data_IF_271475658494
#
_entry.id   IF_271475658494
#
_cell.length_a   1.000
_cell.length_b   1.000
_cell.length_c   1.000
_cell.angle_alpha   90.00
_cell.angle_beta   90.00
_cell.angle_gamma   90.00
#
_symmetry.space_group_name_H-M   'P 1'
#
loop_
_entity.id
_entity.type
_entity.pdbx_description
1 polymer ?
#
# COMPACT_ATOMS: atom_id res chain seq x y z
N UNK A 1 24.52 27.40 -5.73
CA UNK A 1 25.37 26.82 -5.06
C UNK A 1 25.23 26.05 -4.08
N UNK A 2 25.46 25.20 -4.15
CA UNK A 2 25.88 23.84 -3.29
C UNK A 2 23.66 23.00 -3.68
N UNK A 3 23.42 22.14 -4.28
CA UNK A 3 24.19 20.31 -4.47
C UNK A 3 24.74 20.17 -3.61
N UNK A 4 24.23 19.29 -2.33
CA UNK A 4 24.91 18.10 -1.88
C UNK A 4 23.63 17.84 -0.79
N UNK A 5 23.49 16.62 -1.21
CA UNK A 5 23.84 15.31 -0.30
C UNK A 5 22.57 14.51 -0.55
N UNK A 6 23.14 13.38 -1.16
CA UNK A 6 22.67 12.35 -1.63
C UNK A 6 23.02 11.13 -0.36
N UNK A 7 22.46 10.59 0.48
CA UNK A 7 22.28 9.11 1.07
C UNK A 7 23.12 8.92 2.11
N UNK A 8 22.10 8.76 3.03
CA UNK A 8 22.38 7.45 3.86
C UNK A 8 21.29 7.64 5.01
N UNK A 9 20.42 6.40 5.56
CA UNK A 9 19.64 6.46 6.78
C UNK A 9 18.32 5.64 5.86
N UNK A 10 18.37 4.66 5.47
CA UNK A 10 17.05 3.73 5.88
C UNK A 10 16.59 3.45 6.67
N UNK A 11 15.63 4.37 7.26
CA UNK A 11 14.79 3.66 8.34
C UNK A 11 13.58 4.93 8.61
N UNK A 12 12.41 4.56 9.23
CA UNK A 12 11.53 4.80 9.65
C UNK A 12 10.40 5.83 8.97
N UNK A 13 10.42 6.94 7.65
CA UNK A 13 9.45 7.54 7.71
C UNK A 13 9.52 7.50 5.97
N UNK A 14 11.03 7.19 5.06
CA UNK A 14 10.99 6.80 3.74
C UNK A 14 10.15 8.18 2.74
N UNK A 15 8.77 8.50 2.66
CA UNK A 15 7.64 8.70 1.82
C UNK A 15 6.39 9.37 1.82
N UNK A 16 6.15 9.36 3.07
CA UNK A 16 4.76 9.79 3.53
C UNK A 16 4.55 10.96 2.94
N UNK A 17 5.14 11.68 3.16
CA UNK A 17 5.61 13.35 2.36
C UNK A 17 6.72 13.33 1.29
N UNK A 18 7.54 12.84 0.97
CA UNK A 18 8.03 13.84 0.23
C UNK A 18 7.66 14.18 -1.14
N UNK A 19 6.55 13.63 -1.97
CA UNK A 19 6.51 13.52 -3.23
C UNK A 19 4.91 13.98 -3.13
N UNK A 20 3.69 14.25 -2.15
CA UNK A 20 2.39 14.47 -2.44
C UNK A 20 2.32 16.02 -3.45
N UNK A 21 3.40 16.77 -3.13
CA UNK A 21 3.33 18.00 -3.49
C UNK A 21 4.53 18.51 -4.46
N UNK A 22 5.80 18.26 -4.47
CA UNK A 22 6.84 18.69 -4.95
C UNK A 22 7.20 18.86 -6.83
N UNK A 23 6.06 17.32 -7.26
CA UNK A 23 6.36 17.61 -9.07
C UNK A 23 4.98 17.59 -9.34
N UNK A 24 3.67 17.55 -8.64
CA UNK A 24 2.55 17.98 -9.51
C UNK A 24 2.71 19.81 -10.14
N UNK A 25 3.96 20.41 -9.81
CA UNK A 25 3.96 21.29 -10.09
C UNK A 25 5.18 22.23 -10.58
N UNK A 26 6.41 21.64 -10.88
CA UNK A 26 7.83 21.57 -11.20
C UNK A 26 8.03 21.32 -12.61
N UNK A 27 7.37 20.40 -13.77
CA UNK A 27 7.22 19.87 -15.00
C UNK A 27 6.23 19.57 -16.02
N UNK A 28 5.55 20.71 -16.31
CA UNK A 28 4.87 20.65 -17.06
C UNK A 28 5.44 21.89 -18.29
N UNK A 29 5.59 21.31 -19.59
CA UNK A 29 6.23 21.42 -20.57
C UNK A 29 7.88 21.05 -20.61
N UNK A 30 8.54 21.00 -21.68
CA UNK A 30 8.50 20.63 -23.25
C UNK A 30 8.80 19.61 -23.41
N UNK A 31 8.34 19.54 -25.03
CA UNK A 31 8.55 18.54 -26.11
C UNK A 31 10.15 18.80 -26.58
N UNK A 32 10.83 18.30 -26.92
CA UNK A 32 11.56 17.98 -28.40
C UNK A 32 12.02 16.56 -28.36
N UNK A 33 11.61 16.03 -29.96
CA UNK A 33 11.83 14.71 -30.74
C UNK A 33 13.38 14.55 -30.27
N UNK A 34 14.11 13.67 -30.81
CA UNK A 34 14.47 12.77 -31.86
C UNK A 34 14.59 11.19 -32.11
N UNK A 35 14.04 11.08 -33.44
CA UNK A 35 13.99 10.17 -33.84
C UNK A 35 15.92 9.36 -34.26
N UNK A 36 15.91 8.00 -34.41
CA UNK A 36 16.52 7.22 -35.39
C UNK A 36 16.26 5.54 -35.37
N UNK A 37 15.51 5.60 -36.39
CA UNK A 37 15.24 3.84 -36.90
C UNK A 37 16.49 3.43 -37.16
N UNK A 38 16.76 2.23 -36.93
CA UNK A 38 17.18 0.95 -37.99
C UNK A 38 16.52 -0.06 -37.71
N UNK A 39 15.88 -0.73 -39.00
CA UNK A 39 15.12 -2.13 -39.19
C UNK A 39 16.31 -2.86 -39.18
N UNK A 40 16.34 -3.91 -38.74
CA UNK A 40 16.31 -5.67 -39.57
C UNK A 40 15.95 -6.51 -39.30
N UNK A 41 15.49 -7.05 -40.18
CA UNK A 41 14.46 -8.16 -40.16
C UNK A 41 14.95 -9.56 -40.52
N UNK A 42 14.38 -10.52 -39.35
CA UNK A 42 14.51 -11.92 -39.64
C UNK A 42 14.13 -12.74 -39.19
N UNK A 43 13.06 -13.93 -39.89
CA UNK A 43 11.86 -14.85 -39.39
C UNK A 43 12.66 -15.71 -38.95
N UNK A 44 12.44 -16.67 -38.09
CA UNK A 44 11.89 -17.99 -37.47
C UNK A 44 12.36 -18.61 -36.10
N UNK A 45 11.02 -19.50 -36.05
CA UNK A 45 10.90 -20.68 -35.60
C UNK A 45 10.79 -20.53 -33.65
N UNK A 46 9.43 -20.54 -33.44
CA UNK A 46 9.21 -21.34 -32.22
C UNK A 46 9.96 -22.99 -31.97
N UNK A 47 10.79 -22.59 -30.78
CA UNK A 47 10.97 -23.99 -29.70
C UNK A 47 10.92 -23.42 -28.13
N UNK A 48 9.95 -24.30 -27.74
CA UNK A 48 9.65 -23.88 -26.15
C UNK A 48 11.03 -24.84 -25.63
N UNK A 49 11.83 -24.63 -24.69
CA UNK A 49 12.15 -25.41 -24.01
C UNK A 49 11.71 -26.02 -22.54
N UNK A 50 11.33 -27.81 -22.62
CA UNK A 50 11.33 -27.91 -21.61
C UNK A 50 12.11 -27.39 -19.91
N UNK A 51 11.58 -26.73 -19.14
CA UNK A 51 12.72 -26.76 -17.67
C UNK A 51 11.95 -27.38 -17.13
N UNK A 52 12.57 -29.02 -17.09
CA UNK A 52 12.57 -29.66 -16.00
C UNK A 52 14.14 -29.80 -14.98
N UNK A 53 14.89 -28.94 -15.02
CA UNK A 53 16.18 -28.75 -14.33
C UNK A 53 16.88 -26.91 -14.60
N UNK A 54 15.73 -26.39 -13.68
CA UNK A 54 16.57 -24.83 -13.66
C UNK A 54 17.69 -24.72 -12.62
N UNK A 55 18.81 -24.51 -13.25
CA UNK A 55 19.96 -24.04 -12.28
C UNK A 55 19.25 -22.91 -11.18
N UNK A 56 19.42 -23.18 -9.77
CA UNK A 56 19.05 -21.88 -8.59
C UNK A 56 20.39 -21.16 -9.12
N UNK A 57 21.33 -21.11 -9.73
CA UNK A 57 22.67 -20.10 -9.66
C UNK A 57 22.37 -19.41 -10.91
N UNK A 58 21.49 -19.79 -12.23
CA UNK A 58 21.22 -18.43 -12.92
C UNK A 58 19.86 -17.77 -12.69
N UNK A 59 18.93 -17.89 -11.78
CA UNK A 59 18.23 -17.21 -11.05
C UNK A 59 18.64 -16.31 -10.11
N UNK A 60 19.63 -16.42 -9.19
CA UNK A 60 20.33 -15.97 -8.53
C UNK A 60 21.40 -14.72 -8.77
N UNK A 61 22.03 -15.21 -9.64
CA UNK A 61 22.80 -13.98 -11.20
C UNK A 61 22.07 -13.54 -11.73
N UNK A 62 20.50 -13.61 -12.18
CA UNK A 62 20.04 -12.72 -12.90
C UNK A 62 19.19 -11.73 -11.57
N UNK A 63 19.34 -12.52 -10.44
CA UNK A 63 18.58 -11.23 -9.09
C UNK A 63 19.26 -9.99 -8.86
N UNK A 64 20.63 -10.15 -8.90
CA UNK A 64 21.25 -8.95 -8.66
C UNK A 64 21.97 -7.92 -9.87
N UNK A 65 20.81 -8.37 -11.29
CA UNK A 65 21.27 -7.64 -12.30
C UNK A 65 20.06 -5.96 -12.36
N UNK A 66 21.25 -4.91 -12.55
CA UNK A 66 20.23 -3.64 -13.01
C UNK A 66 19.58 -3.38 -14.39
N UNK A 67 19.92 -4.29 -15.31
CA UNK A 67 19.45 -4.27 -16.68
C UNK A 67 19.03 -5.91 -16.73
N UNK A 68 17.02 -5.64 -17.44
CA UNK A 68 16.77 -6.98 -17.57
C UNK A 68 16.84 -7.00 -19.20
N UNK A 69 17.24 -7.79 -20.19
CA UNK A 69 17.25 -7.70 -21.98
C UNK A 69 16.20 -9.09 -21.95
N UNK A 70 15.96 -8.79 -23.36
CA UNK A 70 14.63 -9.50 -23.70
C UNK A 70 15.19 -10.81 -23.92
N UNK A 71 15.83 -11.44 -23.69
CA UNK A 71 16.47 -13.12 -23.36
C UNK A 71 16.06 -13.50 -22.24
N UNK A 72 16.36 -12.48 -20.57
CA UNK A 72 16.45 -12.84 -19.22
C UNK A 72 14.69 -12.60 -19.45
N UNK A 73 13.86 -11.46 -19.66
CA UNK A 73 12.60 -11.69 -19.58
C UNK A 73 11.62 -13.24 -20.18
N UNK A 74 12.25 -13.47 -21.48
CA UNK A 74 11.67 -14.99 -22.32
C UNK A 74 11.91 -15.61 -20.96
N UNK A 75 12.92 -15.84 -20.61
CA UNK A 75 13.16 -16.76 -19.52
C UNK A 75 12.34 -16.89 -18.45
N UNK A 76 12.23 -15.62 -17.67
CA UNK A 76 11.50 -15.64 -16.84
C UNK A 76 10.07 -15.76 -16.84
N UNK A 77 9.43 -16.03 -18.16
CA UNK A 77 8.62 -15.96 -19.01
C UNK A 77 8.21 -17.46 -18.75
N UNK A 78 9.13 -18.31 -19.30
CA UNK A 78 9.03 -20.06 -19.34
C UNK A 78 8.97 -19.93 -17.79
N UNK A 79 9.61 -19.96 -16.75
CA UNK A 79 9.89 -20.02 -15.08
C UNK A 79 8.43 -20.17 -14.78
N UNK A 80 7.91 -18.81 -14.99
CA UNK A 80 6.71 -18.51 -14.53
C UNK A 80 5.55 -19.51 -14.51
N UNK A 81 5.40 -20.30 -15.78
CA UNK A 81 4.81 -21.28 -16.33
C UNK A 81 5.02 -22.91 -16.00
N UNK A 82 5.92 -22.60 -15.09
CA UNK A 82 6.46 -24.09 -14.62
C UNK A 82 5.21 -24.68 -13.68
N UNK A 83 5.14 -26.12 -13.87
CA UNK A 83 4.43 -26.82 -13.16
C UNK A 83 5.09 -27.05 -11.88
N UNK A 84 6.38 -26.77 -11.44
CA UNK A 84 6.74 -26.58 -10.02
C UNK A 84 6.39 -25.42 -9.44
N UNK A 85 5.71 -25.35 -8.51
CA UNK A 85 5.43 -24.43 -7.29
C UNK A 85 7.09 -23.79 -6.84
N UNK A 86 7.86 -24.49 -6.40
CA UNK A 86 8.78 -23.68 -5.84
C UNK A 86 9.62 -23.41 -6.97
N UNK A 87 9.79 -23.53 -8.11
CA UNK A 87 10.12 -22.50 -9.70
C UNK A 87 9.45 -21.29 -9.60
N UNK A 88 8.01 -21.38 -9.79
CA UNK A 88 7.38 -20.31 -9.83
C UNK A 88 7.61 -19.21 -8.95
N UNK A 89 7.75 -19.91 -7.40
CA UNK A 89 7.97 -18.75 -6.18
C UNK A 89 9.77 -18.27 -6.38
N UNK A 90 10.44 -18.91 -6.23
CA UNK A 90 11.69 -18.28 -6.83
C UNK A 90 11.89 -17.33 -7.99
N UNK A 91 11.05 -17.68 -9.27
CA UNK A 91 10.84 -16.70 -10.22
C UNK A 91 10.49 -15.54 -9.81
N UNK A 92 9.10 -15.68 -8.65
CA UNK A 92 8.30 -14.46 -8.48
C UNK A 92 9.57 -13.19 -7.74
N UNK A 93 10.17 -13.95 -6.62
CA UNK A 93 11.50 -13.24 -5.99
C UNK A 93 12.04 -12.80 -6.69
N UNK A 94 13.09 -13.76 -7.91
CA UNK A 94 14.13 -12.64 -9.00
C UNK A 94 12.96 -11.24 -9.13
N UNK A 95 11.94 -11.62 -9.83
CA UNK A 95 11.28 -10.65 -10.40
C UNK A 95 10.83 -9.15 -9.50
N UNK A 96 10.45 -9.94 -8.67
CA UNK A 96 10.53 -8.64 -7.16
C UNK A 96 11.92 -7.96 -6.87
N UNK A 97 13.03 -8.33 -6.84
CA UNK A 97 14.33 -7.96 -6.42
C UNK A 97 14.28 -7.05 -8.25
N UNK A 98 14.44 -7.59 -9.27
CA UNK A 98 14.84 -6.65 -10.57
C UNK A 98 13.95 -5.52 -10.78
N UNK A 99 12.60 -5.63 -9.88
CA UNK A 99 11.28 -4.54 -9.98
C UNK A 99 12.11 -3.62 -8.52
N UNK A 100 13.36 -3.60 -7.96
CA UNK A 100 13.81 -2.56 -7.16
C UNK A 100 14.49 -1.33 -8.23
N UNK A 101 14.58 -1.49 -9.60
CA UNK A 101 15.12 -0.42 -11.02
C UNK A 101 14.18 -0.52 -11.82
N UNK A 102 14.04 1.12 -11.64
CA UNK A 102 12.83 1.76 -12.36
C UNK A 102 12.95 0.96 -14.11
N UNK A 103 13.83 1.08 -14.73
CA UNK A 103 14.22 0.71 -15.79
C UNK A 103 13.89 -0.83 -15.82
N UNK A 104 13.96 -1.50 -15.48
CA UNK A 104 13.54 -3.02 -15.05
C UNK A 104 11.90 -3.13 -15.36
N UNK A 105 11.57 -2.10 -14.19
CA UNK A 105 10.26 -1.60 -14.37
C UNK A 105 8.91 -1.75 -15.34
N UNK A 106 9.57 -0.31 -16.29
CA UNK A 106 9.38 -0.28 -17.40
C UNK A 106 9.35 -1.50 -18.35
N UNK A 107 10.59 -2.17 -18.52
CA UNK A 107 10.78 -3.27 -19.48
C UNK A 107 9.44 -4.54 -19.36
N UNK A 108 9.26 -4.62 -17.74
CA UNK A 108 8.51 -5.76 -17.16
C UNK A 108 6.79 -5.26 -17.76
N UNK A 109 6.64 -3.62 -17.85
CA UNK A 109 5.57 -3.45 -18.44
C UNK A 109 5.50 -3.11 -19.88
N UNK A 110 6.15 -3.29 -20.79
CA UNK A 110 5.95 -2.78 -21.92
C UNK A 110 6.45 -4.38 -22.57
N UNK A 111 6.92 -5.29 -21.99
CA UNK A 111 7.04 -6.82 -22.40
C UNK A 111 5.97 -7.96 -22.00
N UNK A 112 5.21 -7.10 -21.20
CA UNK A 112 4.21 -8.30 -20.82
C UNK A 112 4.12 -9.33 -19.53
N UNK A 113 5.42 -9.03 -18.98
CA UNK A 113 5.58 -9.80 -17.88
C UNK A 113 5.09 -8.99 -16.72
N UNK A 114 4.86 -7.76 -16.33
CA UNK A 114 3.87 -7.58 -15.38
C UNK A 114 2.77 -7.89 -15.37
N UNK A 115 2.06 -8.16 -16.43
CA UNK A 115 0.87 -8.92 -16.78
C UNK A 115 0.52 -10.23 -16.25
N UNK A 116 1.70 -11.01 -16.88
CA UNK A 116 1.88 -12.15 -16.55
C UNK A 116 1.88 -12.91 -14.48
N UNK A 117 2.70 -11.96 -14.01
CA UNK A 117 2.63 -11.37 -12.43
C UNK A 117 1.15 -11.31 -12.17
N UNK A 118 0.45 -10.82 -12.52
CA UNK A 118 -1.28 -10.22 -12.57
C UNK A 118 -1.70 -11.56 -12.65
N UNK A 119 -1.65 -12.64 -13.82
CA UNK A 119 -2.62 -13.70 -14.07
C UNK A 119 -1.67 -14.59 -13.24
N UNK A 120 -0.27 -14.96 -12.25
CA UNK A 120 -0.41 -15.76 -11.65
C UNK A 120 -0.76 -15.52 -10.66
N UNK A 121 -1.09 -14.21 -9.86
CA UNK A 121 -1.66 -13.99 -8.13
C UNK A 121 -2.92 -14.65 -8.40
N UNK A 122 -4.36 -14.04 -9.73
CA UNK A 122 -5.25 -14.40 -9.92
C UNK A 122 -5.36 -16.29 -9.85
N UNK A 123 -4.61 -17.06 -10.88
CA UNK A 123 -4.51 -18.56 -10.87
C UNK A 123 -4.38 -19.39 -9.96
N UNK A 124 -3.50 -18.74 -8.59
CA UNK A 124 -2.80 -18.73 -7.38
C UNK A 124 -4.10 -19.66 -5.74
N UNK A 125 -4.84 -19.21 -6.24
CA UNK A 125 -6.01 -19.28 -5.51
C UNK A 125 -5.50 -19.94 -4.27
N UNK A 126 -5.17 -21.40 -4.33
CA UNK A 126 -4.62 -22.45 -3.14
C UNK A 126 -3.38 -22.27 -3.04
N UNK A 127 -2.31 -21.49 -3.59
CA UNK A 127 -0.78 -21.94 -3.18
C UNK A 127 -0.68 -19.46 -2.60
N UNK A 128 -0.94 -20.22 -1.27
CA UNK A 128 -0.66 -18.76 -0.07
C UNK A 128 1.13 -18.55 -0.68
N UNK A 129 2.10 -19.48 -0.74
CA UNK A 129 3.18 -18.86 -1.29
C UNK A 129 3.88 -18.38 -2.17
N UNK A 130 3.19 -18.55 -3.45
CA UNK A 130 2.75 -18.15 -5.13
C UNK A 130 2.02 -16.57 -4.30
N UNK A 131 0.95 -16.50 -3.96
CA UNK A 131 0.36 -15.44 -3.91
C UNK A 131 1.11 -14.38 -2.93
N UNK A 132 2.13 -14.82 -2.09
CA UNK A 132 2.67 -13.61 -0.89
C UNK A 132 3.63 -13.13 -2.46
N UNK A 133 4.29 -14.07 -2.89
CA UNK A 133 5.74 -13.97 -4.03
C UNK A 133 5.03 -13.02 -5.12
N UNK A 134 4.00 -13.37 -5.44
CA UNK A 134 2.94 -12.40 -6.45
C UNK A 134 2.80 -10.49 -5.77
N UNK A 135 2.06 -10.74 -4.62
CA UNK A 135 1.65 -9.45 -3.98
C UNK A 135 2.82 -8.92 -3.56
N UNK A 136 4.40 -9.36 -3.33
CA UNK A 136 5.40 -8.51 -2.86
C UNK A 136 6.05 -8.00 -4.12
N UNK A 137 6.05 -8.87 -5.40
CA UNK A 137 6.80 -8.45 -6.69
C UNK A 137 5.69 -7.47 -7.54
N UNK A 138 4.56 -7.56 -7.28
CA UNK A 138 3.58 -6.43 -7.40
C UNK A 138 3.82 -4.75 -6.74
N UNK A 139 3.72 -5.21 -5.33
CA UNK A 139 4.41 -3.54 -4.53
C UNK A 139 5.49 -3.12 -4.82
N UNK A 140 6.41 -4.25 -5.35
CA UNK A 140 7.44 -3.01 -5.77
C UNK A 140 7.16 -2.56 -7.09
N UNK A 141 7.19 -3.72 -8.45
CA UNK A 141 6.03 -2.85 -9.37
C UNK A 141 5.12 -1.97 -9.73
N UNK A 142 4.12 -1.73 -8.64
CA UNK A 142 3.59 -0.92 -8.43
C UNK A 142 3.96 0.63 -7.83
N UNK A 143 5.62 0.55 -7.75
CA UNK A 143 6.01 1.93 -7.16
C UNK A 143 6.39 3.00 -8.44
N UNK A 144 6.22 2.10 -9.88
CA UNK A 144 5.71 3.28 -10.92
C UNK A 144 4.37 3.18 -11.46
N UNK A 145 4.12 4.82 -10.90
CA UNK A 145 2.52 5.20 -11.40
C UNK A 145 2.43 4.48 -13.20
N UNK A 146 2.90 4.45 -13.68
CA UNK A 146 2.76 3.74 -15.73
C UNK A 146 2.22 2.28 -15.05
N UNK A 147 2.71 1.70 -13.95
CA UNK A 147 2.37 -0.04 -13.98
C UNK A 147 1.18 -0.14 -12.82
N UNK A 148 0.43 0.83 -12.09
CA UNK A 148 -0.23 0.96 -11.39
C UNK A 148 -1.70 0.66 -12.49
N UNK A 149 -1.93 0.99 -13.77
CA UNK A 149 -2.28 0.72 -14.28
C UNK A 149 -3.25 -0.81 -15.10
N UNK A 150 -1.74 -1.77 -14.92
CA UNK A 150 -1.82 -3.11 -15.27
C UNK A 150 -2.38 -3.42 -13.91
N UNK A 151 -1.55 -3.21 -12.26
CA UNK A 151 -1.90 -3.86 -10.88
C UNK A 151 -3.07 -3.61 -10.79
N UNK A 152 -3.93 -2.65 -11.08
CA UNK A 152 -5.68 -1.79 -10.34
C UNK A 152 -6.43 -3.19 -10.78
N UNK A 153 -5.88 -4.31 -11.83
CA UNK A 153 -6.80 -5.15 -12.02
C UNK A 153 -6.94 -6.39 -11.15
N UNK A 154 -6.06 -6.58 -10.49
CA UNK A 154 -5.70 -7.52 -8.89
C UNK A 154 -6.28 -6.95 -7.76
N UNK A 155 -6.52 -5.43 -7.69
CA UNK A 155 -7.41 -4.92 -6.59
C UNK A 155 -8.22 -6.06 -5.97
N UNK A 156 -9.50 -5.94 -6.28
CA UNK A 156 -10.44 -6.75 -6.42
C UNK A 156 -10.60 -8.38 -5.60
N UNK A 157 -9.06 -8.71 -6.03
CA UNK A 157 -8.51 -10.03 -5.68
C UNK A 157 -7.84 -10.06 -4.23
N UNK A 158 -6.78 -9.20 -4.37
CA UNK A 158 -6.42 -8.39 -2.94
C UNK A 158 -7.28 -8.53 -2.31
N UNK A 159 -8.43 -7.45 -2.40
CA UNK A 159 -8.85 -6.79 -0.91
C UNK A 159 -10.15 -8.62 -0.73
N UNK A 160 -10.25 -8.99 -1.07
CA UNK A 160 -11.46 -10.17 -0.91
C UNK A 160 -10.85 -11.62 -0.43
N UNK A 161 -9.25 -11.27 -0.02
CA UNK A 161 -7.97 -12.19 0.45
C UNK A 161 -7.67 -11.37 1.86
N UNK A 162 -7.37 -10.15 1.80
CA UNK A 162 -7.28 -9.56 2.79
C UNK A 162 -8.43 -9.48 3.67
N UNK A 163 -9.63 -9.14 3.10
CA UNK A 163 -10.78 -9.34 4.02
C UNK A 163 -10.88 -10.74 4.99
N UNK A 164 -10.44 -11.49 4.74
CA UNK A 164 -10.56 -13.05 5.23
C UNK A 164 -9.38 -13.27 5.63
N UNK A 165 -8.35 -12.61 5.86
CA UNK A 165 -6.93 -12.86 6.62
C UNK A 165 -7.16 -12.99 7.86
N UNK A 166 -5.47 -13.18 8.51
CA UNK A 166 -5.62 -13.07 9.71
C UNK A 166 -3.85 -12.42 9.68
N UNK A 167 -3.40 -12.06 10.99
CA UNK A 167 -2.03 -11.61 10.94
C UNK A 167 -0.83 -12.38 10.92
N UNK A 168 -1.22 -13.74 10.62
CA UNK A 168 -0.01 -14.69 10.69
C UNK A 168 -0.22 -15.46 9.50
N UNK A 169 -1.28 -14.82 8.32
CA UNK A 169 -1.29 -15.67 7.14
C UNK A 169 0.04 -14.93 6.43
N UNK A 170 0.38 -15.80 5.54
CA UNK A 170 1.82 -15.24 4.85
C UNK A 170 1.89 -14.26 3.61
N UNK A 171 0.60 -13.84 3.28
CA UNK A 171 -0.07 -13.25 2.41
C UNK A 171 -0.31 -11.88 3.12
N UNK A 172 -1.43 -12.06 3.96
CA UNK A 172 -1.51 -10.64 4.61
C UNK A 172 -0.19 -9.58 4.90
N UNK A 173 0.96 -9.38 4.91
CA UNK A 173 2.10 -8.54 4.72
C UNK A 173 1.90 -7.91 3.59
N UNK A 174 2.69 -9.30 2.40
CA UNK A 174 2.91 -8.56 1.19
C UNK A 174 1.64 -7.74 0.63
N UNK A 175 0.52 -8.40 1.02
CA UNK A 175 -0.79 -7.71 0.16
C UNK A 175 -1.09 -6.36 0.89
N UNK A 176 -0.81 -5.95 2.26
CA UNK A 176 -1.21 -4.47 2.74
C UNK A 176 0.10 -3.71 2.11
N UNK A 177 1.75 -4.17 1.61
CA UNK A 177 2.49 -3.60 1.08
C UNK A 177 2.06 -3.29 -0.26
N UNK A 178 1.65 -3.87 -1.13
CA UNK A 178 0.75 -3.75 -2.53
C UNK A 178 -0.39 -2.90 -2.18
N UNK A 179 -1.35 -2.98 -1.43
CA UNK A 179 -2.39 -1.87 -1.27
C UNK A 179 -1.77 -0.50 -0.35
N UNK A 180 -0.69 -0.43 0.26
CA UNK A 180 -0.13 0.69 0.33
C UNK A 180 0.53 1.74 -0.66
N UNK A 181 1.40 0.93 -1.13
CA UNK A 181 1.48 1.48 -2.60
C UNK A 181 0.47 1.75 -3.95
N UNK A 182 -0.51 0.99 -4.01
CA UNK A 182 -1.88 1.82 -4.53
C UNK A 182 -2.67 2.51 -4.49
N UNK A 183 -2.68 2.64 -2.33
CA UNK A 183 -3.95 3.95 -2.15
C UNK A 183 -2.87 5.53 -1.55
N UNK A 184 -1.60 5.27 -1.79
CA UNK A 184 -0.17 6.29 -2.09
C UNK A 184 -1.85 7.74 -3.29
N UNK A 185 -2.06 7.53 -3.84
CA UNK A 185 -3.16 8.45 -4.92
C UNK A 185 -4.33 7.88 -4.56
N UNK A 186 -5.80 8.33 -4.84
CA UNK A 186 -6.80 8.38 -4.42
C UNK A 186 -7.52 7.47 -5.56
N UNK A 187 -7.15 7.61 -6.79
CA UNK A 187 -7.90 7.11 -8.33
C UNK A 187 -8.37 5.17 -7.33
N UNK A 188 -7.22 4.28 -6.98
CA UNK A 188 -7.86 3.25 -6.38
C UNK A 188 -8.75 3.26 -5.04
N UNK A 189 -8.41 4.21 -4.50
CA UNK A 189 -9.15 3.96 -3.07
C UNK A 189 -10.77 3.70 -3.11
N UNK A 190 -11.54 3.23 -3.90
CA UNK A 190 -13.03 2.68 -3.84
C UNK A 190 -12.39 1.35 -4.22
N UNK A 191 -11.66 0.58 -4.76
CA UNK A 191 -11.31 -1.31 -4.64
C UNK A 191 -10.85 -1.53 -3.38
N UNK A 192 -10.37 -0.67 -2.27
CA UNK A 192 -9.39 -1.15 -1.42
C UNK A 192 -10.97 -0.36 -0.30
N UNK A 193 -11.65 0.13 0.19
CA UNK A 193 -12.80 1.06 0.98
C UNK A 193 -13.05 -0.48 1.56
N UNK A 194 -13.96 -1.59 0.82
CA UNK A 194 -14.48 -2.81 1.16
C UNK A 194 -13.86 -3.49 2.10
N UNK A 195 -12.19 -3.10 2.43
CA UNK A 195 -11.31 -3.82 3.49
C UNK A 195 -11.65 -3.18 4.73
N UNK A 196 -12.00 -2.17 5.13
CA UNK A 196 -12.02 -0.97 6.08
C UNK A 196 -11.62 -1.39 7.27
N UNK A 197 -12.99 -2.19 7.51
CA UNK A 197 -13.21 -2.98 8.86
C UNK A 197 -11.97 -3.76 9.18
N UNK A 198 -11.97 -4.72 8.25
CA UNK A 198 -10.51 -5.81 8.64
C UNK A 198 -9.12 -4.96 8.55
N UNK A 199 -9.02 -3.54 8.49
CA UNK A 199 -7.81 -2.95 8.33
C UNK A 199 -8.26 -2.59 9.68
N UNK A 200 -8.76 -1.92 10.06
CA UNK A 200 -9.26 -1.58 11.71
C UNK A 200 -8.88 -2.58 12.51
N UNK A 201 -9.22 -3.54 11.99
CA UNK A 201 -9.23 -5.07 12.94
C UNK A 201 -7.65 -5.39 13.26
N UNK A 202 -6.70 -5.40 12.06
CA UNK A 202 -5.68 -5.94 11.70
C UNK A 202 -4.84 -4.82 11.95
N UNK A 203 -5.31 -3.44 12.50
CA UNK A 203 -4.20 -1.93 13.36
C UNK A 203 -4.21 -1.90 14.33
N UNK A 204 -4.51 -3.37 15.55
CA UNK A 204 -4.51 -3.36 16.84
C UNK A 204 -4.02 -4.65 17.18
N UNK A 205 -3.50 -4.52 18.24
CA UNK A 205 -2.40 -5.99 18.35
C UNK A 205 -3.17 -6.55 19.12
N UNK A 206 -3.01 -8.03 20.09
CA UNK A 206 -3.29 -8.61 20.95
C UNK A 206 -1.87 -8.57 22.09
N UNK A 207 -0.33 -8.47 21.85
CA UNK A 207 0.74 -8.77 22.64
C UNK A 207 1.36 -7.75 22.02
N UNK A 208 1.56 -8.03 20.87
CA UNK A 208 3.33 -6.95 20.26
C UNK A 208 3.28 -6.45 19.28
N UNK A 209 4.07 -5.58 18.82
CA UNK A 209 3.73 -4.77 17.53
C UNK A 209 4.42 -5.54 16.38
N UNK A 210 3.39 -6.15 15.62
CA UNK A 210 3.90 -6.51 14.10
C UNK A 210 3.88 -5.46 13.16
N UNK A 211 4.50 -5.79 11.78
CA UNK A 211 4.98 -5.28 10.76
C UNK A 211 3.46 -5.36 10.19
N UNK A 212 2.60 -6.27 9.95
CA UNK A 212 1.10 -5.80 9.51
C UNK A 212 0.26 -4.85 10.09
N UNK A 213 0.34 -4.75 11.86
CA UNK A 213 -0.29 -3.77 12.14
C UNK A 213 -0.16 -2.04 11.65
N UNK A 214 1.47 -1.73 11.84
CA UNK A 214 1.98 -0.54 10.46
C UNK A 214 1.41 -0.76 9.61
N UNK A 215 1.41 -1.63 8.60
CA UNK A 215 1.03 -1.51 7.40
C UNK A 215 -0.39 -1.50 6.92
N UNK A 216 -0.86 -1.88 7.99
CA UNK A 216 -2.80 -1.79 8.02
C UNK A 216 -2.80 -0.25 8.49
N UNK A 217 -2.33 0.48 9.27
CA UNK A 217 -2.54 1.64 9.56
C UNK A 217 -1.66 2.68 8.29
N UNK A 218 -0.84 2.17 7.37
CA UNK A 218 -0.77 2.95 6.70
C UNK A 218 -1.85 3.25 5.22
N UNK A 219 -2.29 2.06 5.24
CA UNK A 219 -3.51 2.05 4.09
C UNK A 219 -4.48 2.79 4.86
N UNK A 220 -5.12 2.63 6.20
CA UNK A 220 -5.99 3.20 6.68
C UNK A 220 -5.28 4.92 6.21
N UNK A 221 -4.38 5.74 6.97
CA UNK A 221 -3.97 6.77 6.98
C UNK A 221 -4.47 7.36 5.26
N UNK A 222 -3.90 6.33 4.41
CA UNK A 222 -3.88 6.39 2.56
C UNK A 222 -5.47 7.20 2.44
N UNK A 223 -6.04 5.63 2.82
CA UNK A 223 -7.73 5.57 2.89
C UNK A 223 -8.11 7.28 3.34
N UNK A 224 -7.64 7.55 4.27
CA UNK A 224 -8.56 8.80 4.97
C UNK A 224 -8.09 10.12 4.24
N UNK A 225 -7.23 10.00 3.38
CA UNK A 225 -6.96 11.25 2.81
C UNK A 225 -7.80 11.86 1.27
N UNK A 226 -9.31 10.63 1.30
CA UNK A 226 -9.98 11.18 0.44
C UNK A 226 -11.43 10.79 0.88
N UNK A 227 -12.43 12.16 0.80
CA UNK A 227 -13.80 12.22 1.06
C UNK A 227 -14.39 10.67 0.80
N UNK A 228 -14.43 10.63 -0.50
CA UNK A 228 -15.29 9.42 -1.04
C UNK A 228 -14.94 7.94 0.14
N UNK A 229 -13.51 8.02 0.65
CA UNK A 229 -13.60 6.95 1.71
C UNK A 229 -13.86 6.98 3.11
N UNK A 230 -14.39 8.37 3.09
CA UNK A 230 -15.17 8.64 4.42
C UNK A 230 -15.96 8.02 4.90
N UNK A 231 -16.98 7.65 4.29
CA UNK A 231 -18.49 7.87 4.34
C UNK A 231 -18.48 5.63 4.92
N UNK A 232 -17.76 4.54 4.25
CA UNK A 232 -17.13 3.48 4.34
C UNK A 232 -16.58 3.38 5.71
N UNK A 233 -15.16 4.22 6.01
CA UNK A 233 -14.08 4.08 7.65
C UNK A 233 -15.38 4.40 8.47
N UNK A 234 -16.00 5.14 8.20
CA UNK A 234 -17.40 6.05 9.12
C UNK A 234 -18.06 4.65 9.95
N UNK A 235 -18.44 3.98 8.87
CA UNK A 235 -19.70 2.50 8.82
C UNK A 235 -18.75 1.55 9.40
N UNK A 236 -17.33 1.76 9.52
CA UNK A 236 -16.75 0.61 9.66
C UNK A 236 -16.53 0.36 11.24
N UNK A 237 -16.86 -1.09 11.87
CA UNK A 237 -16.92 -1.21 12.71
C UNK A 237 -15.31 -1.50 13.40
N UNK A 238 -15.14 -0.82 14.97
CA UNK A 238 -13.89 -0.72 15.04
C UNK A 238 -13.47 -1.39 16.88
N UNK A 239 -12.51 -2.05 16.32
CA UNK A 239 -12.29 -2.74 17.69
C UNK A 239 -12.02 -2.52 19.06
N UNK A 240 -12.38 -2.72 20.08
CA UNK A 240 -12.06 -1.85 21.58
C UNK A 240 -10.95 -1.34 21.94
N UNK A 241 -9.57 -1.94 21.13
CA UNK A 241 -8.52 -2.08 21.31
C UNK A 241 -7.77 -0.95 20.69
N UNK A 242 -8.55 -0.01 19.56
CA UNK A 242 -8.19 0.56 18.79
C UNK A 242 -7.81 2.19 20.01
N UNK A 243 -8.26 1.92 21.12
CA UNK A 243 -8.09 3.43 21.78
C UNK A 243 -6.71 3.35 22.27
N UNK A 244 -5.88 2.03 22.59
CA UNK A 244 -4.72 2.37 22.92
C UNK A 244 -3.60 2.23 21.75
N UNK A 245 -4.33 2.42 20.59
CA UNK A 245 -3.07 3.40 19.69
C UNK A 245 -2.52 4.44 19.72
N UNK A 246 -3.69 5.00 20.14
CA UNK A 246 -3.31 6.57 20.57
C UNK A 246 -2.66 6.93 21.32
N UNK A 247 -2.16 5.76 22.61
CA UNK A 247 -1.37 6.17 23.53
C UNK A 247 -0.25 5.17 23.23
N UNK A 248 -0.05 4.99 22.18
CA UNK A 248 1.00 3.94 21.87
C UNK A 248 2.42 4.28 22.19
N UNK A 249 3.51 3.71 23.18
CA UNK A 249 4.66 3.78 23.18
C UNK A 249 5.65 3.69 21.95
N UNK A 250 5.23 3.52 20.89
CA UNK A 250 6.18 2.88 19.76
C UNK A 250 5.08 4.27 18.67
N UNK A 251 6.26 5.15 18.64
CA UNK A 251 5.75 6.64 18.25
C UNK A 251 5.18 6.97 16.60
N UNK A 252 6.18 5.32 15.60
CA UNK A 252 4.82 5.78 14.40
C UNK A 252 4.14 5.10 14.48
N UNK A 253 3.29 3.91 15.24
CA UNK A 253 2.14 3.46 15.85
C UNK A 253 1.30 4.41 16.25
N UNK A 254 1.52 5.40 17.11
CA UNK A 254 0.72 6.71 17.62
C UNK A 254 0.72 7.33 16.70
N UNK A 255 1.39 8.12 15.83
CA UNK A 255 1.52 8.90 14.51
C UNK A 255 0.58 8.53 13.61
N UNK A 256 0.57 7.38 13.39
CA UNK A 256 -0.46 6.67 11.69
C UNK A 256 -1.76 6.96 12.89
N UNK A 257 -1.89 6.79 14.18
CA UNK A 257 -3.35 6.27 14.26
C UNK A 257 -4.13 7.66 14.55
N UNK A 258 -2.94 8.96 15.35
CA UNK A 258 -3.50 9.74 15.25
C UNK A 258 -3.76 10.47 14.00
N UNK A 259 -2.76 10.40 12.85
CA UNK A 259 -2.95 10.97 11.53
C UNK A 259 -4.26 10.74 10.94
N UNK A 260 -4.35 8.79 10.97
CA UNK A 260 -5.68 8.28 10.68
C UNK A 260 -7.02 9.23 11.13
N UNK A 261 -6.81 9.34 12.42
CA UNK A 261 -8.09 9.62 13.32
C UNK A 261 -8.24 11.38 13.16
N UNK A 262 -7.07 12.14 12.88
CA UNK A 262 -6.99 13.74 12.56
C UNK A 262 -7.75 14.04 11.19
N UNK A 263 -7.27 12.87 10.00
CA UNK A 263 -7.92 13.03 9.01
C UNK A 263 -9.58 12.80 8.82
N UNK A 264 -10.04 11.51 9.71
CA UNK A 264 -11.34 11.39 9.21
C UNK A 264 -12.59 12.74 10.01
N UNK A 265 -11.82 13.37 11.08
CA UNK A 265 -12.76 13.90 11.31
C UNK A 265 -12.34 15.26 11.34
N UNK A 266 -11.48 15.61 10.23
CA UNK A 266 -11.13 16.87 9.37
C UNK A 266 -12.05 16.96 8.25
N UNK A 267 -12.87 16.10 8.01
CA UNK A 267 -13.75 15.53 6.69
C UNK A 267 -15.18 16.27 7.57
N UNK A 268 -15.90 17.11 7.80
CA UNK A 268 -16.92 17.78 8.70
C UNK A 268 -17.77 17.64 7.25
N UNK A 269 -18.51 16.98 6.96
CA UNK A 269 -19.83 16.90 6.26
C UNK A 269 -20.82 16.47 7.22
N UNK A 270 -21.61 16.95 7.08
CA UNK A 270 -22.83 16.52 8.20
C UNK A 270 -23.70 15.41 7.22
N UNK A 271 -23.79 15.65 6.20
CA UNK A 271 -24.30 14.81 4.84
C UNK A 271 -23.96 13.57 4.92
N UNK A 272 -22.72 12.90 5.58
CA UNK A 272 -21.88 11.98 5.21
C UNK A 272 -22.15 11.12 7.06
N UNK A 273 -22.27 12.09 8.01
CA UNK A 273 -23.11 11.43 9.02
C UNK A 273 -24.26 10.93 9.13
N UNK A 274 -24.03 9.79 9.30
CA UNK A 274 -25.63 9.11 9.95
C UNK A 274 -25.99 9.28 10.84
N UNK A 275 -27.31 9.45 11.30
CA UNK A 275 -28.20 9.67 12.91
C UNK A 275 -28.47 8.13 13.24
N UNK A 276 -28.53 7.01 12.22
CA UNK A 276 -28.65 5.47 12.47
C UNK A 276 -27.08 4.85 12.18
N UNK A 277 -26.54 4.48 13.35
CA UNK A 277 -24.91 3.89 13.31
C UNK A 277 -24.98 2.92 14.18
N UNK A 278 -24.19 2.25 14.09
CA UNK A 278 -23.70 0.69 14.79
C UNK A 278 -22.84 1.43 15.78
N UNK A 279 -23.41 1.22 17.37
CA UNK A 279 -22.77 1.11 18.32
C UNK A 279 -20.88 0.91 18.40
N UNK A 280 -20.83 0.03 17.63
CA UNK A 280 -19.36 -0.30 17.52
C UNK A 280 -18.63 0.64 16.82
N UNK A 281 -18.77 0.87 15.51
CA UNK A 281 -18.45 1.85 14.72
C UNK A 281 -17.48 2.94 15.12
N UNK A 282 -16.70 3.65 13.56
CA UNK A 282 -16.06 4.41 13.77
C UNK A 282 -16.67 6.16 14.37
N UNK A 283 -17.63 6.50 13.35
CA UNK A 283 -18.50 7.36 13.88
C UNK A 283 -19.20 7.36 15.15
N UNK A 284 -19.32 6.38 15.80
CA UNK A 284 -19.83 5.93 17.56
C UNK A 284 -18.43 6.36 18.00
N UNK A 285 -17.36 5.88 17.72
CA UNK A 285 -16.10 6.80 18.34
C UNK A 285 -16.05 8.13 18.45
N UNK A 286 -16.25 8.24 17.10
CA UNK A 286 -15.34 9.92 17.20
C UNK A 286 -16.78 11.28 17.46
N UNK A 287 -17.96 10.43 17.41
CA UNK A 287 -19.08 11.33 16.93
C UNK A 287 -20.29 11.24 18.27
N UNK A 288 -20.30 10.13 18.67
CA UNK A 288 -21.31 9.53 19.06
C UNK A 288 -21.66 10.19 21.13
N UNK A 289 -22.04 9.83 21.68
CA UNK A 289 -22.25 10.41 22.67
C UNK A 289 -22.10 9.44 24.16
N UNK A 290 -21.35 8.75 23.77
CA UNK A 290 -20.69 7.46 24.72
C UNK A 290 -19.44 7.99 25.33
N UNK A 291 -18.92 7.01 26.28
CA UNK A 291 -17.76 7.34 27.39
C UNK A 291 -16.82 6.96 26.03
N UNK A 292 -16.76 6.33 25.50
CA UNK A 292 -15.39 5.93 24.31
C UNK A 292 -15.25 7.06 23.76
N UNK A 293 -16.07 8.03 22.98
CA UNK A 293 -15.77 9.38 22.54
C UNK A 293 -15.33 10.36 23.48
N UNK A 294 -15.72 10.00 25.24
CA UNK A 294 -14.90 11.02 25.97
C UNK A 294 -13.43 10.76 26.14
N UNK A 295 -13.29 9.79 26.32
CA UNK A 295 -11.89 8.93 26.28
C UNK A 295 -10.90 9.60 25.20
N UNK A 296 -11.49 9.29 24.25
CA UNK A 296 -10.44 9.50 23.22
C UNK A 296 -10.21 10.79 22.67
N UNK A 297 -11.19 11.80 23.23
CA UNK A 297 -10.79 13.09 22.93
C UNK A 297 -10.11 13.84 24.31
N UNK A 298 -10.55 12.95 25.40
CA UNK A 298 -9.49 13.50 26.69
C UNK A 298 -7.63 12.43 26.76
N UNK A 299 -7.76 11.81 26.14
CA UNK A 299 -6.43 11.17 25.71
C UNK A 299 -5.68 12.26 24.57
N UNK A 300 -6.36 12.96 23.75
CA UNK A 300 -5.87 13.44 22.61
C UNK A 300 -5.73 14.60 23.15
N UNK A 301 -6.31 15.09 24.20
CA UNK A 301 -5.92 16.58 24.98
C UNK A 301 -4.80 16.69 25.40
N UNK A 302 -4.42 15.24 26.35
CA UNK A 302 -2.90 15.39 26.93
C UNK A 302 -1.73 15.28 26.12
N UNK A 303 -2.06 14.87 24.64
CA UNK A 303 -1.37 14.47 23.38
C UNK A 303 -0.84 15.99 23.21
N UNK A 304 -1.44 16.63 23.18
CA UNK A 304 -0.92 18.48 22.81
C UNK A 304 -0.03 19.18 23.61
N UNK A 305 0.55 18.52 24.31
CA UNK A 305 1.58 18.43 25.44
C UNK A 305 2.73 17.09 25.24
N UNK A 306 2.93 16.59 24.14
CA UNK A 306 3.49 15.38 23.68
C UNK A 306 5.09 16.26 23.09
N UNK A 307 6.14 15.39 23.95
CA UNK A 307 7.88 15.85 23.72
C UNK A 307 7.38 16.07 21.85
N UNK A 308 7.11 15.12 21.14
CA UNK A 308 6.99 15.14 19.37
C UNK A 308 6.28 15.82 19.05
N UNK A 309 6.60 16.76 18.49
CA UNK A 309 6.05 17.86 17.67
C UNK A 309 5.01 17.47 16.35
N UNK A 310 5.26 16.68 15.92
CA UNK A 310 4.04 15.52 14.96
C UNK A 310 3.07 15.09 15.70
N UNK A 311 3.48 14.40 16.61
CA UNK A 311 2.12 14.27 17.72
C UNK A 311 1.32 15.23 18.32
N UNK A 312 1.90 16.42 18.95
CA UNK A 312 1.52 17.85 19.05
C UNK A 312 0.34 18.05 17.77
N UNK A 313 1.21 18.16 16.94
CA UNK A 313 0.08 18.29 15.30
C UNK A 313 -0.84 18.06 15.55
N UNK A 314 -0.85 16.42 15.40
CA UNK A 314 -1.69 15.77 14.85
C UNK A 314 -3.27 15.76 16.16
N UNK A 315 -2.70 15.66 17.28
CA UNK A 315 -3.37 15.73 18.44
C UNK A 315 -4.21 17.80 18.42
N UNK A 316 -3.64 18.58 18.18
CA UNK A 316 -3.99 20.04 17.91
C UNK A 316 -5.10 19.67 16.89
N UNK A 317 -4.94 19.06 15.94
CA UNK A 317 -5.90 18.69 14.65
C UNK A 317 -6.83 18.48 15.01
N UNK A 318 -6.97 17.40 15.79
CA UNK A 318 -8.13 17.05 15.75
C UNK A 318 -8.97 17.43 16.67
N UNK A 319 -8.48 18.37 17.71
CA UNK A 319 -8.93 18.96 18.60
C UNK A 319 -10.12 20.30 17.86
N UNK A 320 -8.88 21.12 17.28
CA UNK A 320 -9.44 22.03 15.90
C UNK A 320 -10.69 21.31 15.11
N UNK A 321 -10.33 20.43 14.84
CA UNK A 321 -11.31 19.74 14.05
C UNK A 321 -12.98 19.69 14.73
N UNK A 322 -13.11 18.81 16.16
CA UNK A 322 -14.07 19.03 16.85
C UNK A 322 -14.74 20.64 17.17
N UNK A 323 -13.42 21.11 17.33
CA UNK A 323 -14.70 22.64 17.78
C UNK A 323 -14.58 23.33 16.60
N UNK A 324 -14.67 23.17 15.51
CA UNK A 324 -15.42 23.74 14.04
C UNK A 324 -16.73 22.48 13.63
N UNK A 325 -16.86 21.56 14.13
CA UNK A 325 -17.85 20.71 14.53
C UNK A 325 -18.99 21.05 14.94
N UNK A 326 -18.76 21.76 16.30
CA UNK A 326 -19.67 21.95 17.13
C UNK A 326 -20.49 23.43 16.70
N UNK A 327 -19.44 24.37 16.16
CA UNK A 327 -20.00 25.82 15.69
C UNK A 327 -21.01 25.37 14.42
N UNK A 328 -21.03 24.15 13.89
CA UNK A 328 -22.06 24.11 12.67
C UNK A 328 -23.41 23.54 13.37
N UNK A 329 -23.83 23.41 14.45
CA UNK A 329 -24.87 22.61 15.21
C UNK A 329 -25.39 24.10 16.09
N UNK A 330 -25.59 24.76 16.34
CA UNK A 330 -26.39 25.99 16.78
C UNK A 330 -27.37 26.68 15.84
#
# INVERSE_FOLDING_TARGET
MIRRFLVIGLGAVGSYVVYRIVDRLYFSGNEEEEETEKETDDKKKTSQPVCNNVDSHELEDLATSNSLSSSQVAFLFALLRSENPGVVERTLRTISNLAAFTSNQNVMRESGLLKAVVDTLQRSDDSPGIQACCCQALSNLAMNMANQTVVQSCLPFVVKKIVRSTETDATTLPSLNLLTNMTVLDDHHHHVCPASAKLLQLSVKEEEASTVQLQSLKVLVNLSCNQTSIETLLHSPVPPQFLALIQSTIADIQLRALTFVANVVSFQDDEVLSSDFAADSLQALLYGSGGRRRDIYAMVLKLTKHPSEDIRKQASRILVAKMLGYDNQD
#
